data_IF_074378995839
#
_entry.id   IF_074378995839
#
_cell.length_a   1.000
_cell.length_b   1.000
_cell.length_c   1.000
_cell.angle_alpha   90.00
_cell.angle_beta   90.00
_cell.angle_gamma   90.00
#
_symmetry.space_group_name_H-M   'P 1'
#
loop_
_entity.id
_entity.type
_entity.pdbx_description
1 polymer ?
#
# COMPACT_ATOMS: atom_id res chain seq x y z
N UNK A 1 -42.18 10.36 39.47
CA UNK A 1 -41.30 11.16 38.34
C UNK A 1 -40.31 11.76 38.96
N UNK A 2 -39.47 11.18 38.06
CA UNK A 2 -37.97 11.50 38.11
C UNK A 2 -37.35 11.88 36.83
N UNK A 3 -37.23 12.64 36.19
CA UNK A 3 -36.53 13.18 35.18
C UNK A 3 -34.34 13.13 35.38
N UNK A 4 -34.52 12.43 34.63
CA UNK A 4 -32.63 11.91 34.50
C UNK A 4 -32.45 13.34 33.59
N UNK A 5 -31.38 14.32 33.30
CA UNK A 5 -31.12 15.21 32.26
C UNK A 5 -29.94 14.25 31.64
N UNK A 6 -29.46 13.50 30.81
CA UNK A 6 -27.83 13.21 30.56
C UNK A 6 -27.75 14.32 29.74
N UNK A 7 -26.56 15.26 30.14
CA UNK A 7 -25.82 16.18 29.22
C UNK A 7 -24.52 15.65 28.36
N UNK A 8 -24.82 14.93 27.02
CA UNK A 8 -23.80 15.03 26.40
C UNK A 8 -23.09 16.13 26.18
N UNK A 9 -22.10 15.87 26.66
CA UNK A 9 -20.45 16.60 26.38
C UNK A 9 -19.83 15.94 25.35
N UNK A 10 -20.05 16.75 23.85
CA UNK A 10 -19.29 16.09 22.77
C UNK A 10 -17.99 17.13 23.04
N UNK A 11 -17.24 15.94 22.80
CA UNK A 11 -15.56 16.92 22.85
C UNK A 11 -15.47 16.23 21.32
N UNK A 12 -15.46 18.08 20.84
CA UNK A 12 -14.74 18.42 19.32
C UNK A 12 -13.20 17.65 19.44
N UNK A 13 -12.67 16.79 19.03
CA UNK A 13 -11.31 16.55 18.82
C UNK A 13 -10.72 16.70 17.52
N UNK A 14 -10.26 18.45 17.76
CA UNK A 14 -9.87 19.01 16.50
C UNK A 14 -8.61 19.20 15.97
N UNK A 15 -8.41 18.27 14.76
CA UNK A 15 -7.09 17.80 14.29
C UNK A 15 -5.94 19.20 14.12
N UNK A 16 -5.45 19.61 15.18
CA UNK A 16 -4.48 20.54 14.95
C UNK A 16 -3.13 19.84 14.74
N UNK A 17 -2.68 20.47 13.12
CA UNK A 17 -1.35 19.54 12.80
C UNK A 17 -0.61 21.28 13.79
N UNK A 18 0.44 20.68 14.41
CA UNK A 18 1.48 21.78 15.16
C UNK A 18 2.62 21.43 14.58
N UNK A 19 2.87 22.73 13.61
CA UNK A 19 4.57 23.08 13.30
C UNK A 19 4.84 23.84 14.76
N UNK A 20 5.70 23.45 15.20
CA UNK A 20 6.67 23.79 16.66
C UNK A 20 6.43 25.30 16.93
N UNK A 21 6.23 25.83 17.98
CA UNK A 21 6.75 26.49 18.96
C UNK A 21 6.04 26.37 20.30
N UNK A 22 7.32 25.31 21.42
CA UNK A 22 6.34 25.78 22.76
C UNK A 22 7.37 26.96 23.13
N UNK A 23 6.21 27.92 23.32
CA UNK A 23 6.61 28.73 24.21
C UNK A 23 5.74 28.59 25.12
N UNK A 24 6.68 28.18 26.46
CA UNK A 24 6.67 27.73 27.70
C UNK A 24 6.46 29.02 28.36
N UNK A 25 5.44 29.71 28.75
CA UNK A 25 4.92 31.09 29.61
C UNK A 25 5.23 30.10 31.27
N UNK A 26 6.93 30.62 31.91
CA UNK A 26 7.05 30.20 33.26
C UNK A 26 7.03 31.41 34.26
N UNK A 27 5.63 31.07 34.52
CA UNK A 27 5.57 32.60 35.75
C UNK A 27 6.34 32.11 36.83
N UNK A 28 7.17 33.34 36.58
CA UNK A 28 8.22 33.78 38.06
C UNK A 28 7.72 33.29 39.41
N UNK A 29 8.18 32.34 40.03
CA UNK A 29 8.16 32.10 41.81
C UNK A 29 9.98 32.57 41.83
N UNK A 30 9.70 33.21 42.96
CA UNK A 30 11.20 34.09 43.42
C UNK A 30 12.08 33.04 44.23
N UNK A 31 13.06 32.37 44.31
CA UNK A 31 13.84 31.85 45.62
C UNK A 31 14.58 30.39 44.74
N UNK A 32 15.52 30.86 44.59
CA UNK A 32 16.99 29.65 44.78
C UNK A 32 17.96 29.59 43.76
N UNK A 33 18.91 30.01 43.98
CA UNK A 33 20.19 29.83 42.81
C UNK A 33 20.46 28.39 42.67
N UNK A 34 20.03 28.15 41.65
CA UNK A 34 20.61 26.77 41.21
C UNK A 34 21.37 26.85 40.06
N UNK A 35 22.81 26.75 39.93
CA UNK A 35 23.73 26.93 38.98
C UNK A 35 22.93 25.76 37.67
N UNK A 36 22.05 25.78 37.12
CA UNK A 36 21.63 25.26 35.69
C UNK A 36 22.94 25.43 34.60
N UNK A 37 24.03 24.15 34.97
CA UNK A 37 24.58 23.96 33.80
C UNK A 37 23.78 23.69 32.50
N UNK A 38 23.97 24.74 32.14
CA UNK A 38 22.74 24.42 30.05
C UNK A 38 24.00 23.35 29.30
N UNK A 39 23.17 22.46 29.49
CA UNK A 39 24.02 21.43 28.40
C UNK A 39 23.85 22.02 26.73
N UNK A 40 25.11 22.08 26.38
CA UNK A 40 25.54 22.73 25.03
C UNK A 40 23.98 21.87 24.54
N UNK A 41 23.17 22.31 23.48
CA UNK A 41 22.43 22.01 22.63
C UNK A 41 23.16 21.36 21.67
N UNK A 42 23.37 19.88 21.24
CA UNK A 42 24.40 19.76 20.64
C UNK A 42 23.41 19.72 18.82
N UNK A 43 23.97 20.60 18.52
CA UNK A 43 23.24 20.86 16.91
C UNK A 43 23.41 19.40 16.35
N UNK A 44 22.81 18.23 15.85
CA UNK A 44 22.46 17.11 15.44
C UNK A 44 22.44 18.44 13.86
N UNK A 45 23.79 18.38 13.48
CA UNK A 45 23.53 18.28 11.98
C UNK A 45 23.07 17.02 11.50
N UNK A 46 21.59 17.06 11.22
CA UNK A 46 21.17 15.85 10.53
C UNK A 46 21.41 16.13 8.72
N UNK A 47 22.94 15.82 8.60
CA UNK A 47 23.53 15.37 7.17
C UNK A 47 22.15 14.73 6.58
N UNK A 48 21.22 15.00 6.34
CA UNK A 48 19.81 14.46 5.74
C UNK A 48 20.37 14.01 3.97
N UNK A 49 21.40 13.32 4.24
CA UNK A 49 22.25 12.94 2.94
C UNK A 49 21.06 11.75 2.12
N UNK A 50 20.30 12.63 1.71
CA UNK A 50 18.54 11.52 1.39
C UNK A 50 19.01 10.95 0.40
N UNK A 51 20.02 10.31 0.50
CA UNK A 51 20.53 8.58 -0.24
C UNK A 51 19.57 7.88 -0.71
N UNK A 52 18.95 7.76 -1.62
CA UNK A 52 17.44 6.91 -1.95
C UNK A 52 17.98 5.77 -2.02
N UNK A 53 17.32 5.06 -0.93
CA UNK A 53 17.11 3.84 -0.77
C UNK A 53 17.35 2.50 -1.51
N UNK A 54 18.45 2.00 -1.80
CA UNK A 54 18.76 0.89 -2.71
C UNK A 54 17.32 -0.08 -3.04
N UNK A 55 16.32 -0.10 -3.55
CA UNK A 55 15.70 -0.81 -4.33
C UNK A 55 16.32 -2.80 -4.08
N UNK A 56 15.08 -2.75 -2.83
CA UNK A 56 15.47 -4.66 -2.39
C UNK A 56 14.71 -5.49 -4.18
N UNK A 57 16.15 -6.02 -4.27
CA UNK A 57 15.83 -7.23 -5.48
C UNK A 57 15.41 -8.33 -5.28
N UNK A 58 15.39 -8.79 -4.04
CA UNK A 58 15.07 -9.99 -3.35
C UNK A 58 13.92 -10.20 -2.61
N UNK A 59 12.93 -9.55 -3.25
CA UNK A 59 11.27 -9.14 -2.56
C UNK A 59 10.66 -10.90 -2.98
N UNK A 60 9.83 -10.37 -1.92
CA UNK A 60 8.62 -12.23 -2.52
C UNK A 60 8.16 -11.44 -3.64
N UNK A 61 7.83 -12.33 -4.37
CA UNK A 61 7.01 -12.15 -5.82
C UNK A 61 5.27 -13.17 -5.64
N UNK A 62 4.68 -12.80 -5.88
CA UNK A 62 3.71 -13.84 -6.15
C UNK A 62 2.80 -13.70 -7.69
N UNK A 63 2.87 -14.64 -8.09
CA UNK A 63 2.37 -15.87 -9.04
C UNK A 63 0.63 -16.07 -8.96
N UNK A 64 -0.45 -14.93 -9.38
CA UNK A 64 -1.35 -15.28 -9.12
C UNK A 64 -2.18 -15.03 -10.94
N UNK A 65 -3.89 -15.82 -10.48
CA UNK A 65 -4.83 -15.81 -11.45
C UNK A 65 -5.69 -15.12 -11.06
N UNK A 66 -6.10 -14.03 -12.20
CA UNK A 66 -7.69 -13.68 -12.15
C UNK A 66 -8.72 -14.39 -13.09
N UNK A 67 -9.92 -14.49 -12.81
CA UNK A 67 -10.75 -15.38 -13.22
C UNK A 67 -12.04 -13.92 -13.38
N UNK A 68 -12.20 -13.88 -14.69
CA UNK A 68 -13.43 -12.38 -14.89
C UNK A 68 -14.06 -13.59 -16.03
N UNK A 69 -15.55 -13.42 -15.97
CA UNK A 69 -16.11 -13.30 -16.88
C UNK A 69 -15.90 -15.33 -17.72
N UNK A 70 -15.01 -16.05 -16.53
CA UNK A 70 -14.53 -17.67 -16.58
C UNK A 70 -13.63 -17.34 -17.71
N UNK A 71 -13.18 -16.26 -17.66
CA UNK A 71 -11.38 -16.22 -18.20
C UNK A 71 -10.66 -16.03 -17.80
N UNK A 72 -9.36 -16.50 -18.28
CA UNK A 72 -7.98 -16.48 -16.87
C UNK A 72 -7.09 -15.54 -17.40
N UNK A 73 -6.60 -14.58 -16.34
CA UNK A 73 -5.30 -14.26 -16.65
C UNK A 73 -4.45 -14.55 -15.51
N UNK A 74 -3.00 -14.66 -15.81
CA UNK A 74 -1.91 -14.73 -15.14
C UNK A 74 -1.09 -13.52 -14.98
N UNK A 75 -0.49 -13.12 -13.89
CA UNK A 75 0.52 -12.37 -13.37
C UNK A 75 1.25 -12.10 -12.33
N UNK A 76 2.27 -11.52 -12.29
CA UNK A 76 2.58 -11.37 -11.25
C UNK A 76 2.90 -9.97 -10.19
N UNK A 77 2.76 -9.88 -9.10
CA UNK A 77 3.00 -8.63 -7.76
C UNK A 77 3.93 -9.06 -6.78
N UNK A 78 4.95 -8.54 -6.26
CA UNK A 78 5.58 -7.94 -5.08
C UNK A 78 4.36 -8.11 -4.12
N UNK A 79 5.14 -9.15 -3.05
CA UNK A 79 3.84 -8.60 -1.57
C UNK A 79 4.66 -7.59 -0.98
N UNK A 80 3.58 -6.78 -1.19
CA UNK A 80 4.04 -5.70 -0.23
C UNK A 80 2.87 -5.47 0.95
N UNK A 81 1.62 -6.42 1.00
CA UNK A 81 1.09 -6.08 2.52
C UNK A 81 1.00 -7.25 3.28
N UNK A 82 1.10 -7.24 4.52
CA UNK A 82 1.66 -8.19 5.56
C UNK A 82 0.86 -9.96 5.62
N UNK A 83 -0.26 -9.88 4.46
CA UNK A 83 -0.01 -11.55 3.62
C UNK A 83 -0.78 -11.31 2.11
N UNK A 84 -0.58 -12.30 1.96
CA UNK A 84 -0.20 -13.02 0.23
C UNK A 84 -1.36 -12.21 -0.25
N UNK A 85 -2.81 -12.52 0.16
CA UNK A 85 -3.65 -12.55 -0.33
C UNK A 85 -4.04 -11.14 -0.43
N UNK A 86 -3.90 -10.16 0.78
CA UNK A 86 -3.99 -8.51 0.39
C UNK A 86 -3.53 -8.46 -0.44
N UNK A 87 -2.29 -8.95 -0.55
CA UNK A 87 -1.15 -8.30 -1.80
C UNK A 87 -1.98 -8.36 -3.19
N UNK A 88 -2.34 -10.03 -3.27
CA UNK A 88 -2.95 -9.55 -4.54
C UNK A 88 -4.62 -8.98 -4.86
N UNK A 89 -5.27 -9.47 -3.56
CA UNK A 89 -6.15 -8.39 -3.81
C UNK A 89 -5.85 -7.03 -4.46
N UNK A 90 -4.86 -6.64 -3.48
CA UNK A 90 -4.80 -4.96 -3.77
C UNK A 90 -4.23 -4.77 -4.97
N UNK A 91 -3.52 -5.65 -5.50
CA UNK A 91 -3.15 -5.82 -7.02
C UNK A 91 -4.71 -5.98 -8.18
N UNK A 92 -5.40 -7.06 -7.65
CA UNK A 92 -6.35 -7.05 -8.12
C UNK A 92 -7.74 -5.77 -9.17
N UNK A 93 -7.78 -4.92 -7.15
CA UNK A 93 -8.22 -3.64 -7.19
C UNK A 93 -8.00 -2.81 -8.56
N UNK A 94 -6.38 -2.58 -8.45
CA UNK A 94 -5.49 -1.87 -9.19
C UNK A 94 -6.08 -1.98 -10.21
N UNK A 95 -5.96 -4.09 -11.01
CA UNK A 95 -6.48 -3.79 -12.49
C UNK A 95 -8.25 -3.08 -12.77
N UNK A 96 -8.52 -3.54 -12.04
CA UNK A 96 -10.20 -2.86 -11.85
C UNK A 96 -10.11 -1.31 -11.85
N UNK A 97 -9.59 -1.04 -11.02
CA UNK A 97 -9.80 0.70 -10.97
C UNK A 97 -9.39 1.33 -12.40
N UNK A 98 -7.65 0.57 -12.84
CA UNK A 98 -7.30 1.59 -14.35
C UNK A 98 -8.23 0.83 -15.34
N UNK A 99 -9.03 -0.22 -15.46
CA UNK A 99 -9.86 -0.55 -16.60
C UNK A 99 -10.69 0.25 -16.92
N UNK A 100 -11.51 0.81 -15.60
CA UNK A 100 -12.60 2.31 -15.39
C UNK A 100 -11.62 3.33 -15.69
N UNK A 101 -10.71 3.88 -15.36
CA UNK A 101 -10.03 5.29 -15.74
C UNK A 101 -9.27 5.35 -17.23
N UNK A 102 -8.64 3.79 -17.20
CA UNK A 102 -7.40 4.16 -18.66
C UNK A 102 -8.60 3.79 -19.60
N UNK A 103 -8.28 4.40 -20.88
CA UNK A 103 -8.69 3.72 -22.41
C UNK A 103 -7.91 2.97 -23.01
N UNK A 104 -7.04 1.81 -22.14
CA UNK A 104 -6.81 0.59 -22.68
C UNK A 104 -7.17 -0.53 -23.31
N UNK A 105 -6.81 -0.92 -24.72
CA UNK A 105 -8.01 -1.78 -24.83
C UNK A 105 -7.20 -3.11 -24.98
N UNK A 106 -6.30 -3.44 -23.83
CA UNK A 106 -5.94 -4.71 -23.55
C UNK A 106 -7.06 -5.50 -22.91
N UNK A 107 -7.25 -6.98 -23.11
CA UNK A 107 -8.44 -7.89 -22.88
C UNK A 107 -8.55 -8.15 -21.73
N UNK A 108 -7.49 -7.76 -20.84
CA UNK A 108 -7.95 -7.64 -18.96
C UNK A 108 -8.82 -6.28 -18.64
N UNK A 109 -8.58 -5.84 -19.39
CA UNK A 109 -9.40 -3.84 -19.42
C UNK A 109 -10.83 -3.92 -19.97
N UNK A 110 -10.96 -4.87 -21.10
CA UNK A 110 -12.59 -4.90 -21.59
C UNK A 110 -13.45 -6.10 -21.19
N UNK A 111 -12.66 -6.75 -20.26
CA UNK A 111 -13.61 -7.86 -19.45
C UNK A 111 -13.96 -7.17 -17.86
N UNK A 112 -12.79 -6.26 -17.38
CA UNK A 112 -13.01 -6.25 -16.32
C UNK A 112 -13.48 -4.87 -16.05
N UNK A 113 -14.32 -3.74 -17.39
CA UNK A 113 -14.90 -2.81 -17.63
C UNK A 113 -16.50 -3.41 -17.95
N UNK A 114 -17.03 -4.53 -17.78
CA UNK A 114 -18.19 -5.17 -18.07
C UNK A 114 -18.51 -5.79 -16.51
N UNK A 115 -17.65 -5.71 -15.51
CA UNK A 115 -17.83 -6.10 -13.93
C UNK A 115 -18.73 -4.78 -14.02
N UNK A 116 -19.45 -5.20 -12.42
CA UNK A 116 -20.26 -3.82 -11.94
C UNK A 116 -19.62 -3.65 -11.16
N UNK A 117 -18.68 -4.82 -10.07
CA UNK A 117 -18.32 -4.57 -8.95
C UNK A 117 -17.34 -5.46 -8.74
N UNK A 118 -15.89 -5.01 -8.11
CA UNK A 118 -14.54 -5.54 -7.91
C UNK A 118 -14.76 -7.09 -6.90
N UNK A 119 -15.64 -7.54 -6.29
CA UNK A 119 -16.04 -8.63 -5.46
C UNK A 119 -16.21 -9.73 -6.99
N UNK A 120 -16.57 -9.67 -7.92
CA UNK A 120 -16.85 -10.15 -9.11
C UNK A 120 -15.45 -11.09 -9.59
N UNK A 121 -14.42 -10.37 -9.10
CA UNK A 121 -13.14 -11.15 -9.62
C UNK A 121 -12.53 -12.18 -8.39
N UNK A 122 -12.66 -13.16 -9.32
CA UNK A 122 -11.99 -14.17 -8.30
C UNK A 122 -10.74 -14.81 -8.59
N UNK A 123 -9.85 -14.65 -7.69
CA UNK A 123 -8.30 -14.88 -7.08
C UNK A 123 -7.68 -15.55 -6.35
N UNK A 124 -6.97 -16.50 -7.50
CA UNK A 124 -6.44 -17.82 -6.69
C UNK A 124 -4.42 -17.37 -6.76
N UNK A 125 -4.15 -18.27 -6.03
CA UNK A 125 -2.12 -17.92 -5.49
C UNK A 125 -1.62 -19.09 -6.05
N UNK A 126 -1.12 -19.18 -7.35
CA UNK A 126 0.16 -20.17 -7.87
C UNK A 126 1.25 -20.42 -7.18
N UNK A 127 1.95 -19.38 -6.90
CA UNK A 127 3.20 -19.43 -6.42
C UNK A 127 3.92 -18.34 -5.89
N UNK A 128 5.03 -18.50 -4.65
CA UNK A 128 5.53 -17.34 -3.78
C UNK A 128 6.89 -17.73 -4.58
N UNK A 129 7.43 -16.92 -5.34
CA UNK A 129 9.17 -16.90 -5.72
C UNK A 129 9.44 -15.51 -4.85
N UNK A 130 10.54 -15.97 -4.92
CA UNK A 130 11.85 -15.13 -3.97
C UNK A 130 12.71 -14.06 -5.42
N UNK A 131 12.74 -13.19 -5.39
CA UNK A 131 13.31 -12.14 -6.69
C UNK A 131 12.68 -12.39 -7.89
N UNK A 132 12.70 -10.92 -8.37
CA UNK A 132 11.66 -10.79 -9.78
C UNK A 132 11.87 -10.99 -11.03
N UNK A 133 13.23 -11.43 -11.21
CA UNK A 133 13.65 -12.10 -12.76
C UNK A 133 12.93 -13.69 -12.55
N UNK A 134 13.26 -14.43 -11.42
CA UNK A 134 12.94 -15.93 -11.19
C UNK A 134 11.29 -15.78 -11.18
N UNK A 135 10.39 -14.64 -10.66
CA UNK A 135 8.91 -14.79 -10.81
C UNK A 135 8.75 -14.58 -12.29
N UNK A 136 9.22 -13.37 -13.07
CA UNK A 136 8.83 -13.41 -14.36
C UNK A 136 9.13 -14.08 -15.60
N UNK A 137 10.24 -15.01 -15.09
CA UNK A 137 10.78 -16.41 -15.52
C UNK A 137 9.04 -17.88 -15.71
N UNK A 138 8.93 -17.61 -14.72
CA UNK A 138 8.30 -18.73 -13.93
C UNK A 138 6.52 -18.43 -14.71
N UNK A 139 6.00 -16.62 -13.96
CA UNK A 139 5.12 -16.81 -14.80
C UNK A 139 5.23 -17.07 -16.65
N UNK A 140 6.01 -16.65 -17.28
CA UNK A 140 5.84 -16.93 -18.84
C UNK A 140 5.91 -18.67 -18.68
N UNK A 141 6.85 -19.41 -18.07
CA UNK A 141 6.48 -20.73 -18.32
C UNK A 141 4.87 -21.24 -17.91
N UNK A 142 4.37 -20.46 -17.23
CA UNK A 142 2.91 -20.78 -16.45
C UNK A 142 2.09 -20.58 -17.59
N UNK A 143 1.91 -19.27 -18.27
CA UNK A 143 1.24 -18.73 -19.10
C UNK A 143 1.17 -19.64 -20.54
N UNK A 144 2.64 -20.27 -20.51
CA UNK A 144 2.15 -21.66 -22.18
C UNK A 144 1.79 -22.90 -21.66
N UNK A 145 1.61 -23.03 -20.65
CA UNK A 145 1.30 -23.91 -19.93
C UNK A 145 -0.17 -23.54 -19.64
N UNK A 146 -1.03 -23.18 -19.30
CA UNK A 146 -2.10 -22.88 -18.82
C UNK A 146 -2.67 -21.84 -20.36
N UNK A 147 -2.16 -21.20 -21.07
CA UNK A 147 -2.95 -19.91 -22.17
C UNK A 147 -3.47 -19.08 -21.93
N UNK A 148 -3.74 -18.51 -20.53
CA UNK A 148 -4.60 -17.49 -20.37
C UNK A 148 -5.23 -16.80 -21.43
N UNK A 149 -6.65 -16.69 -21.57
CA UNK A 149 -7.00 -15.78 -22.75
C UNK A 149 -7.09 -14.36 -22.53
N UNK A 150 -6.52 -13.50 -21.32
CA UNK A 150 -6.84 -12.64 -21.02
C UNK A 150 -4.94 -11.89 -21.12
N UNK A 151 -4.35 -12.53 -21.46
CA UNK A 151 -3.02 -12.27 -21.49
C UNK A 151 -3.02 -11.91 -23.09
N UNK A 152 -2.61 -10.41 -22.72
CA UNK A 152 -2.35 -9.64 -24.24
C UNK A 152 -1.06 -9.83 -24.79
N UNK A 153 -0.35 -9.90 -24.09
CA UNK A 153 1.60 -9.60 -23.96
C UNK A 153 1.95 -11.30 -24.44
N UNK A 154 2.99 -11.01 -25.54
CA UNK A 154 3.09 -12.10 -26.50
C UNK A 154 4.78 -11.91 -26.05
N UNK A 155 5.42 -11.57 -25.49
CA UNK A 155 6.56 -10.99 -24.61
C UNK A 155 6.96 -12.32 -24.76
N UNK A 156 7.56 -13.32 -24.79
CA UNK A 156 8.92 -13.98 -24.55
C UNK A 156 8.27 -15.50 -25.93
N UNK A 157 8.39 -15.27 -26.83
CA UNK A 157 7.86 -16.16 -27.51
C UNK A 157 9.76 -16.00 -28.42
#
# INVERSE_FOLDING_TARGET
MYYNTFLETRVLVGSLKCRGLWQIIHRFSVGSLVDRVVKPCYNYDMDTTNTPRKKRTDRNHIIYELVVNGKNYIGVTAKTESTVNKSVLSRAAKHFYRAKTETKNWLLCAELRKLSDKSEIEVYVHEIIRGKAEAHRREVELRRQIKPQLNTDVRGD
#
